data_IF_697968499161
#
_entry.id   IF_697968499161
#
_cell.length_a   1.000
_cell.length_b   1.000
_cell.length_c   1.000
_cell.angle_alpha   90.00
_cell.angle_beta   90.00
_cell.angle_gamma   90.00
#
_symmetry.space_group_name_H-M   'P 1'
#
loop_
_entity.id
_entity.type
_entity.pdbx_description
1 polymer ?
#
# COMPACT_ATOMS: atom_id res chain seq x y z
N UNK A 1 5.02 22.86 10.52
CA UNK A 1 4.04 22.34 9.43
C UNK A 1 4.36 21.34 9.07
N UNK A 2 5.68 21.26 7.93
CA UNK A 2 6.37 20.10 7.31
C UNK A 2 6.01 19.05 7.99
N UNK A 3 7.12 19.21 9.26
CA UNK A 3 7.07 17.83 9.86
C UNK A 3 5.83 17.01 9.62
N UNK A 4 4.45 17.62 10.09
CA UNK A 4 3.03 17.19 10.29
C UNK A 4 3.08 16.58 9.27
N UNK A 5 3.04 17.16 8.31
CA UNK A 5 2.39 16.84 6.21
C UNK A 5 3.41 15.48 6.27
N UNK A 6 4.84 15.48 6.78
CA UNK A 6 5.63 13.78 6.03
C UNK A 6 4.87 12.81 7.38
N UNK A 7 4.58 13.50 8.39
CA UNK A 7 3.79 12.11 9.58
C UNK A 7 2.59 11.91 8.96
N UNK A 8 2.15 12.21 7.96
CA UNK A 8 0.63 11.59 7.18
C UNK A 8 1.17 10.78 6.31
N UNK A 9 2.31 10.79 5.76
CA UNK A 9 2.90 9.72 5.01
C UNK A 9 3.05 8.57 6.06
N UNK A 10 3.47 8.45 6.70
CA UNK A 10 3.12 7.14 7.67
C UNK A 10 2.21 6.33 7.90
N UNK A 11 1.26 7.49 7.87
CA UNK A 11 -0.22 6.81 8.77
C UNK A 11 -0.62 6.56 7.66
N UNK A 12 -0.21 7.34 5.85
CA UNK A 12 -1.03 6.79 4.75
C UNK A 12 -0.19 4.97 4.39
N UNK A 13 0.36 5.01 4.59
CA UNK A 13 1.79 3.49 4.54
C UNK A 13 1.01 2.75 5.02
N UNK A 14 0.60 2.69 5.95
CA UNK A 14 -0.03 1.57 7.51
C UNK A 14 -1.67 1.26 6.78
N UNK A 15 -2.77 2.16 5.80
CA UNK A 15 -3.15 1.95 5.34
C UNK A 15 -3.32 1.81 4.09
N UNK A 16 -2.60 1.19 3.69
CA UNK A 16 -2.01 0.44 1.95
C UNK A 16 -2.98 -0.90 2.00
N UNK A 17 -2.40 -1.59 0.86
CA UNK A 17 -3.17 -2.89 0.16
C UNK A 17 -4.63 -3.28 1.06
N UNK A 18 -5.35 -2.24 1.04
CA UNK A 18 -7.11 -2.52 0.91
C UNK A 18 -7.91 -3.04 -0.04
N UNK A 19 -7.02 -3.05 -1.16
CA UNK A 19 -7.34 -3.06 -2.53
C UNK A 19 -6.72 -4.76 -2.88
N UNK A 20 -5.96 -5.48 -2.13
CA UNK A 20 -6.10 -7.09 -2.25
C UNK A 20 -6.82 -7.74 -2.56
N UNK A 21 -8.16 -7.79 -2.20
CA UNK A 21 -9.73 -7.81 -2.97
C UNK A 21 -10.31 -8.07 -3.84
N UNK A 22 -10.03 -6.42 -4.89
CA UNK A 22 -10.01 -6.10 -5.72
C UNK A 22 -9.19 -7.20 -6.83
N UNK A 23 -7.99 -7.42 -6.34
CA UNK A 23 -7.09 -8.61 -7.32
C UNK A 23 -7.51 -9.87 -7.32
N UNK A 24 -8.61 -10.12 -6.05
CA UNK A 24 -9.06 -11.55 -6.42
C UNK A 24 -10.60 -11.51 -6.67
N UNK A 25 -11.15 -10.65 -6.84
CA UNK A 25 -12.65 -9.98 -7.45
C UNK A 25 -13.07 -11.62 -8.22
N UNK A 26 -12.38 -11.83 -9.19
CA UNK A 26 -12.52 -12.98 -9.91
C UNK A 26 -12.85 -14.84 -9.44
N UNK A 27 -12.47 -14.67 -7.97
CA UNK A 27 -12.46 -16.09 -7.33
C UNK A 27 -13.79 -15.98 -6.31
N UNK A 28 -13.98 -14.29 -5.73
CA UNK A 28 -14.94 -14.31 -4.74
C UNK A 28 -16.15 -13.86 -5.12
N UNK A 29 -17.38 -15.06 -4.62
CA UNK A 29 -19.14 -15.27 -4.69
C UNK A 29 -19.36 -13.68 -4.55
N UNK A 30 -20.08 -13.43 -5.48
CA UNK A 30 -20.48 -12.15 -5.39
C UNK A 30 -19.80 -10.69 -5.47
N UNK A 31 -18.65 -10.94 -6.15
CA UNK A 31 -17.65 -9.68 -5.99
C UNK A 31 -18.12 -8.58 -6.08
N UNK A 32 -19.38 -8.21 -6.97
CA UNK A 32 -19.86 -7.12 -6.68
C UNK A 32 -20.53 -6.12 -5.49
N UNK A 33 -20.73 -6.80 -4.28
CA UNK A 33 -20.70 -6.27 -3.49
C UNK A 33 -19.57 -6.96 -2.63
N UNK A 34 -18.94 -8.02 -2.51
CA UNK A 34 -18.25 -8.30 -0.84
C UNK A 34 -16.79 -7.71 -0.99
N UNK A 35 -16.15 -7.33 -2.47
CA UNK A 35 -14.82 -6.68 -2.66
C UNK A 35 -15.25 -5.36 -2.29
N UNK A 36 -16.36 -4.16 -2.10
CA UNK A 36 -16.37 -3.23 -2.09
C UNK A 36 -16.27 -2.78 -0.46
N UNK A 37 -17.57 -4.24 -0.13
CA UNK A 37 -17.73 -4.05 1.54
C UNK A 37 -16.50 -4.20 2.24
N UNK A 38 -15.50 -5.40 1.46
CA UNK A 38 -14.47 -5.78 2.28
C UNK A 38 -13.51 -4.85 2.38
N UNK A 39 -13.11 -3.76 1.49
CA UNK A 39 -12.12 -2.67 0.91
C UNK A 39 -12.42 -2.01 2.20
N UNK A 40 -14.10 -1.15 2.07
CA UNK A 40 -14.13 -0.56 3.14
C UNK A 40 -14.05 -1.17 5.17
N UNK A 41 -14.72 -2.20 4.98
CA UNK A 41 -14.33 -2.59 6.21
C UNK A 41 -13.07 -2.75 6.57
N UNK A 42 -11.93 -3.04 5.42
CA UNK A 42 -10.32 -3.10 6.23
C UNK A 42 -10.00 -1.94 6.17
N UNK A 43 -10.27 -0.99 5.49
CA UNK A 43 -10.05 0.76 5.94
C UNK A 43 -10.61 1.50 7.01
N UNK A 44 -11.53 0.88 7.53
CA UNK A 44 -12.45 1.81 8.60
C UNK A 44 -12.20 0.90 9.66
N UNK A 45 -12.05 -0.31 9.92
CA UNK A 45 -11.64 -1.49 11.04
C UNK A 45 -10.03 -1.11 11.33
N UNK A 46 -8.88 -1.28 10.05
CA UNK A 46 -7.26 -0.80 10.65
C UNK A 46 -7.78 0.25 11.13
N UNK A 47 -8.12 1.80 10.44
CA UNK A 47 -7.96 2.90 10.93
C UNK A 47 -8.34 2.86 12.36
N UNK A 48 -9.66 2.77 12.81
CA UNK A 48 -10.07 3.22 14.35
C UNK A 48 -9.21 2.31 14.86
N UNK A 49 -9.12 0.80 14.88
CA UNK A 49 -8.19 0.21 15.60
C UNK A 49 -6.20 0.43 15.69
N UNK A 50 -6.10 1.07 14.71
CA UNK A 50 -4.89 1.72 14.44
C UNK A 50 -4.49 3.01 15.43
N UNK A 51 -5.80 3.90 15.32
CA UNK A 51 -5.62 4.91 16.00
C UNK A 51 -5.78 4.80 17.19
N UNK A 52 -6.33 3.98 17.76
CA UNK A 52 -6.62 3.41 19.26
C UNK A 52 -5.00 2.97 20.01
N UNK A 53 -4.33 2.30 18.84
CA UNK A 53 -3.04 1.64 19.09
C UNK A 53 -2.14 3.05 19.26
N UNK A 54 -2.51 3.79 18.41
CA UNK A 54 -1.26 5.21 18.30
C UNK A 54 -1.20 5.62 19.97
N UNK A 55 -2.76 6.15 20.48
CA UNK A 55 -3.05 7.03 21.13
C UNK A 55 -2.46 6.08 22.33
N UNK A 56 -2.68 4.71 22.38
CA UNK A 56 -1.80 3.85 23.50
C UNK A 56 -0.36 4.00 23.92
N UNK A 57 -0.13 3.94 22.27
CA UNK A 57 1.40 4.22 21.98
C UNK A 57 1.65 5.15 22.75
N UNK A 58 1.45 6.54 22.29
CA UNK A 58 2.24 8.12 22.78
C UNK A 58 1.91 7.99 23.61
N UNK A 59 0.71 7.62 24.79
CA UNK A 59 0.79 7.76 25.83
C UNK A 59 1.97 6.74 27.14
N UNK A 60 2.02 5.97 26.33
CA UNK A 60 3.29 4.79 26.60
C UNK A 60 4.53 5.26 26.55
N UNK A 61 4.90 6.28 25.32
CA UNK A 61 6.14 6.25 25.03
C UNK A 61 7.05 6.71 25.64
N UNK A 62 6.71 7.20 26.20
CA UNK A 62 7.55 8.26 27.86
C UNK A 62 8.43 9.19 26.83
N UNK A 63 9.88 8.99 27.55
CA UNK A 63 10.86 9.54 27.23
C UNK A 63 11.71 9.19 25.67
N UNK A 64 10.84 8.27 25.40
CA UNK A 64 11.54 7.66 23.85
C UNK A 64 11.59 8.91 22.33
N UNK A 65 10.83 9.62 22.69
CA UNK A 65 10.84 10.79 21.60
C UNK A 65 12.01 11.54 21.65
N UNK A 66 13.05 11.11 22.35
CA UNK A 66 13.94 11.85 22.58
C UNK A 66 15.30 10.94 22.84
N UNK A 67 14.95 9.84 22.64
CA UNK A 67 16.19 9.06 22.10
C UNK A 67 16.10 8.87 20.79
N UNK A 68 17.79 8.50 20.43
CA UNK A 68 18.40 8.12 19.17
C UNK A 68 17.46 7.03 18.92
N UNK A 69 16.95 6.73 17.45
CA UNK A 69 16.46 5.57 17.38
C UNK A 69 17.49 4.35 16.80
N UNK A 70 18.71 4.70 16.71
CA UNK A 70 19.73 4.51 15.87
C UNK A 70 20.19 3.27 17.10
N UNK A 71 19.83 4.08 18.56
CA UNK A 71 20.48 3.63 19.94
C UNK A 71 19.02 2.01 20.56
N UNK A 72 18.13 1.91 19.85
CA UNK A 72 17.06 1.49 20.06
C UNK A 72 17.27 -0.33 19.57
N UNK A 73 16.66 -1.22 19.87
CA UNK A 73 17.04 -2.58 19.50
C UNK A 73 16.14 -2.76 18.14
N UNK A 74 16.94 -2.86 17.36
CA UNK A 74 16.43 -3.17 16.23
C UNK A 74 16.34 -1.78 15.37
N UNK A 75 16.63 -0.62 15.92
CA UNK A 75 16.11 0.46 15.07
C UNK A 75 14.44 0.70 15.15
N UNK A 76 13.51 0.21 16.14
CA UNK A 76 12.30 -0.12 16.41
C UNK A 76 11.81 0.40 17.50
N UNK A 77 11.18 1.66 17.59
CA UNK A 77 10.75 2.25 18.88
C UNK A 77 9.38 1.64 19.16
N UNK A 78 8.71 1.33 18.29
CA UNK A 78 7.61 0.36 19.40
C UNK A 78 8.37 -0.72 19.99
N UNK A 79 9.50 -1.60 19.50
CA UNK A 79 9.79 -2.76 20.27
C UNK A 79 10.76 -2.44 21.72
N UNK A 80 11.07 -0.76 21.58
CA UNK A 80 11.57 -0.53 22.98
C UNK A 80 10.20 -0.13 23.96
N UNK A 81 9.38 0.33 23.66
CA UNK A 81 8.67 1.04 24.05
C UNK A 81 7.77 -0.59 24.76
N UNK A 82 7.24 -1.62 23.73
CA UNK A 82 7.01 -2.75 24.63
C UNK A 82 8.00 -3.12 25.83
N UNK A 83 9.25 -3.45 25.72
CA UNK A 83 10.77 -3.58 26.79
C UNK A 83 10.65 -2.84 27.73
N UNK A 84 9.94 -2.03 27.47
CA UNK A 84 10.09 -0.41 28.84
C UNK A 84 9.01 -0.64 29.57
N UNK A 85 7.65 -1.05 28.81
CA UNK A 85 6.25 -0.66 30.05
C UNK A 85 6.22 -2.62 30.17
N UNK A 86 6.43 -3.54 29.25
CA UNK A 86 5.92 -4.91 29.64
C UNK A 86 7.44 -5.40 30.17
N UNK A 87 8.47 -5.52 30.08
CA UNK A 87 9.37 -6.01 30.39
C UNK A 87 9.98 -6.95 29.55
N UNK A 88 11.35 -7.33 29.82
CA UNK A 88 12.08 -8.14 28.50
C UNK A 88 10.77 -9.90 28.69
N UNK A 89 10.41 -10.01 29.14
CA UNK A 89 9.82 -11.10 29.34
C UNK A 89 8.41 -11.09 28.77
N UNK A 90 7.73 -9.87 28.98
CA UNK A 90 6.50 -9.70 28.52
C UNK A 90 6.85 -9.21 26.73
N UNK A 91 7.40 -8.62 26.45
CA UNK A 91 8.34 -8.31 25.33
C UNK A 91 8.61 -9.59 24.24
N UNK A 92 8.85 -10.62 24.98
CA UNK A 92 9.50 -11.77 24.07
C UNK A 92 8.08 -12.71 24.09
N UNK A 93 7.67 -12.62 24.90
CA UNK A 93 5.66 -13.53 24.38
C UNK A 93 5.46 -12.70 23.47
N UNK A 94 4.89 -11.44 23.11
CA UNK A 94 4.26 -10.69 22.28
C UNK A 94 4.73 -10.31 21.42
N UNK A 95 6.10 -10.22 20.72
CA UNK A 95 6.85 -10.33 19.72
C UNK A 95 7.15 -11.11 18.82
N UNK A 96 6.83 -12.32 18.76
CA UNK A 96 6.61 -13.35 18.02
C UNK A 96 5.11 -13.42 17.33
N UNK A 97 4.05 -13.27 18.32
CA UNK A 97 3.02 -12.73 17.29
C UNK A 97 3.01 -11.38 16.30
N UNK A 98 3.67 -10.75 16.61
CA UNK A 98 4.14 -9.50 15.58
C UNK A 98 5.20 -10.35 14.30
N UNK A 99 5.17 -10.91 14.43
CA UNK A 99 6.24 -11.52 13.36
C UNK A 99 5.33 -12.45 12.81
N UNK A 100 4.68 -13.01 13.34
CA UNK A 100 3.55 -13.71 12.56
C UNK A 100 2.58 -13.14 11.96
N UNK A 101 2.11 -12.16 12.55
CA UNK A 101 1.35 -11.32 11.36
C UNK A 101 2.32 -10.67 10.24
N UNK A 102 3.17 -10.18 10.62
CA UNK A 102 3.96 -9.80 9.30
C UNK A 102 4.30 -10.87 8.27
N UNK A 103 4.29 -12.43 8.51
CA UNK A 103 4.49 -13.31 8.07
C UNK A 103 3.31 -13.70 7.13
N UNK A 104 1.93 -13.56 8.02
CA UNK A 104 1.01 -13.17 6.81
C UNK A 104 0.52 -12.45 6.29
N UNK A 105 0.90 -11.29 6.58
CA UNK A 105 0.82 -10.05 5.21
C UNK A 105 1.68 -10.18 4.25
N UNK A 106 3.03 -10.16 4.43
CA UNK A 106 3.77 -10.97 3.50
C UNK A 106 3.02 -11.96 2.46
N UNK A 107 2.48 -13.29 2.41
CA UNK A 107 1.79 -14.20 2.25
C UNK A 107 0.84 -13.40 1.50
N UNK A 108 -0.31 -12.96 1.91
CA UNK A 108 -1.59 -12.50 1.00
C UNK A 108 -0.83 -11.46 0.12
N UNK A 109 -0.22 -10.30 0.61
CA UNK A 109 0.31 -9.86 -0.60
C UNK A 109 1.34 -10.51 -1.37
N UNK A 110 1.73 -11.64 -1.28
CA UNK A 110 2.53 -12.13 -2.54
C UNK A 110 1.74 -12.96 -3.54
N UNK A 111 0.54 -13.23 -2.83
CA UNK A 111 -0.70 -13.81 -3.35
C UNK A 111 -1.10 -12.29 -4.53
N UNK A 112 -1.59 -11.41 -3.97
CA UNK A 112 -2.33 -10.59 -4.77
C UNK A 112 -1.55 -10.29 -5.69
N UNK A 113 0.00 -9.92 -5.42
CA UNK A 113 0.65 -9.66 -6.17
C UNK A 113 0.81 -10.91 -7.62
N UNK A 114 0.54 -11.77 -7.36
CA UNK A 114 0.82 -13.43 -8.23
C UNK A 114 -0.19 -13.44 -9.10
N UNK A 115 -1.73 -12.96 -8.64
CA UNK A 115 -2.79 -12.64 -9.28
C UNK A 115 -2.79 -11.25 -9.99
N UNK A 116 -2.38 -10.66 -10.32
CA UNK A 116 -1.83 -9.48 -11.11
C UNK A 116 -0.86 -9.69 -12.22
N UNK A 117 -0.22 -10.05 -11.92
CA UNK A 117 0.80 -10.77 -12.82
C UNK A 117 0.29 -11.84 -13.29
N UNK A 118 -0.37 -12.76 -13.22
CA UNK A 118 -1.42 -13.82 -13.93
C UNK A 118 -2.41 -13.13 -15.10
N UNK A 119 -3.28 -11.69 -14.30
CA UNK A 119 -4.35 -11.91 -14.96
C UNK A 119 -3.37 -10.58 -16.61
N UNK A 120 -2.50 -10.19 -15.83
CA UNK A 120 -1.63 -8.52 -17.15
C UNK A 120 -0.49 -9.98 -17.82
N UNK A 121 -0.34 -10.92 -17.60
CA UNK A 121 -0.26 -12.11 -18.55
C UNK A 121 -0.96 -12.92 -19.55
N UNK A 122 -2.28 -12.98 -19.15
CA UNK A 122 -3.52 -13.75 -19.47
C UNK A 122 -4.13 -12.74 -20.67
N UNK A 123 -4.18 -11.19 -20.26
CA UNK A 123 -4.38 -10.53 -21.24
C UNK A 123 -3.59 -9.60 -22.11
N UNK A 124 -2.12 -10.35 -22.31
CA UNK A 124 -0.81 -10.16 -23.28
C UNK A 124 -0.50 -9.05 -22.83
N UNK A 125 -0.78 -8.48 -21.64
CA UNK A 125 0.21 -7.32 -21.29
C UNK A 125 1.60 -7.14 -21.10
N UNK A 126 2.31 -8.93 -20.74
CA UNK A 126 3.52 -9.13 -20.50
C UNK A 126 4.22 -9.86 -22.29
N UNK A 127 5.58 -9.57 -22.38
CA UNK A 127 5.92 -10.35 -23.81
C UNK A 127 6.73 -11.75 -23.33
N UNK A 128 5.86 -12.54 -22.69
CA UNK A 128 6.21 -13.64 -21.56
C UNK A 128 5.44 -15.06 -22.42
N UNK A 129 4.45 -14.45 -23.44
CA UNK A 129 3.80 -15.62 -24.59
C UNK A 129 2.91 -16.56 -23.71
N UNK A 130 2.30 -15.90 -22.42
CA UNK A 130 1.24 -16.59 -21.26
C UNK A 130 1.84 -17.95 -20.34
N UNK A 131 3.55 -17.64 -20.15
CA UNK A 131 4.50 -18.62 -19.44
C UNK A 131 3.66 -17.93 -18.09
N UNK A 132 3.13 -17.13 -17.83
CA UNK A 132 2.97 -16.35 -16.18
C UNK A 132 1.29 -17.15 -16.10
N UNK A 133 0.84 -16.74 -16.65
CA UNK A 133 -0.73 -17.10 -17.01
C UNK A 133 -1.00 -18.75 -16.90
N UNK A 134 0.23 -19.74 -16.97
CA UNK A 134 -0.53 -20.80 -16.59
C UNK A 134 -0.19 -21.81 -15.21
N UNK A 135 -1.77 -21.97 -14.77
CA UNK A 135 -2.11 -22.92 -13.91
C UNK A 135 -1.55 -23.98 -13.55
N UNK A 136 -1.18 -24.52 -12.54
CA UNK A 136 -0.69 -25.51 -12.22
C UNK A 136 -1.70 -26.61 -11.81
N UNK A 137 -2.19 -27.74 -12.76
CA UNK A 137 -3.09 -28.72 -12.41
C UNK A 137 -3.44 -29.32 -10.77
N UNK A 138 -2.18 -29.49 -10.66
CA UNK A 138 -2.39 -30.31 -9.02
C UNK A 138 -2.35 -29.23 -7.94
N UNK A 139 -2.35 -27.83 -8.18
CA UNK A 139 -2.41 -27.08 -6.76
C UNK A 139 -3.25 -26.17 -7.21
N UNK A 140 -4.02 -25.56 -8.52
CA UNK A 140 -4.90 -25.02 -9.02
C UNK A 140 -4.30 -23.49 -8.70
N UNK A 141 -2.84 -23.64 -8.82
CA UNK A 141 -2.54 -22.02 -8.77
C UNK A 141 -1.43 -21.47 -9.12
N UNK A 142 -1.22 -20.31 -9.60
CA UNK A 142 -0.37 -19.94 -10.70
C UNK A 142 1.18 -19.49 -9.92
N UNK A 143 1.31 -20.84 -10.01
CA UNK A 143 2.93 -21.12 -9.40
C UNK A 143 4.12 -20.17 -10.03
N UNK A 144 3.94 -20.30 -11.60
CA UNK A 144 5.35 -19.10 -12.04
C UNK A 144 5.10 -17.55 -11.71
N UNK A 145 3.93 -17.36 -11.26
CA UNK A 145 3.62 -16.05 -11.39
C UNK A 145 4.31 -15.16 -9.76
N UNK A 146 3.83 -16.44 -9.22
CA UNK A 146 4.09 -16.47 -7.65
C UNK A 146 6.06 -16.42 -7.66
N UNK A 147 6.45 -17.38 -8.30
CA UNK A 147 8.17 -17.16 -8.24
C UNK A 147 8.41 -16.16 -9.29
N UNK A 148 7.72 -14.66 -10.02
CA UNK A 148 8.43 -14.35 -10.60
C UNK A 148 8.19 -13.54 -9.48
N UNK A 149 6.67 -12.83 -8.95
CA UNK A 149 6.95 -11.98 -7.40
C UNK A 149 7.82 -12.27 -6.51
N UNK A 150 8.24 -13.37 -5.87
CA UNK A 150 9.54 -13.77 -5.01
C UNK A 150 10.69 -13.36 -6.08
N UNK A 151 10.91 -13.80 -6.94
CA UNK A 151 12.17 -13.20 -7.54
C UNK A 151 12.54 -11.57 -7.89
N UNK A 152 11.50 -10.61 -7.93
CA UNK A 152 11.50 -9.35 -7.86
C UNK A 152 11.54 -8.61 -6.79
N UNK A 153 10.88 -9.38 -5.63
CA UNK A 153 10.93 -8.93 -4.19
C UNK A 153 12.61 -9.21 -3.99
N UNK A 154 13.01 -10.25 -4.10
CA UNK A 154 14.46 -10.54 -3.80
C UNK A 154 15.47 -9.55 -4.58
N UNK A 155 15.23 -9.43 -5.38
CA UNK A 155 15.89 -8.12 -6.45
C UNK A 155 16.37 -7.02 -5.69
N UNK A 156 14.44 -6.55 -5.59
CA UNK A 156 14.68 -5.40 -4.87
C UNK A 156 15.13 -5.33 -3.63
N UNK A 157 15.04 -6.19 -2.70
CA UNK A 157 15.71 -6.38 -1.18
C UNK A 157 16.86 -6.57 -1.49
N UNK A 158 17.47 -6.38 -2.47
CA UNK A 158 19.18 -7.10 -2.54
C UNK A 158 19.84 -5.30 -3.10
N UNK A 159 18.86 -4.09 -3.47
CA UNK A 159 18.74 -3.29 -3.37
C UNK A 159 19.30 -2.11 -2.04
N UNK A 160 18.79 -2.57 -1.14
CA UNK A 160 18.90 -2.29 0.40
C UNK A 160 20.19 -2.18 0.84
N UNK A 161 20.60 -3.48 0.48
CA UNK A 161 22.16 -3.47 0.87
C UNK A 161 23.07 -2.48 0.63
N UNK A 162 22.73 -2.17 -1.12
CA UNK A 162 23.22 -0.66 -1.96
C UNK A 162 23.23 0.65 -1.89
N UNK A 163 21.70 1.11 -1.57
CA UNK A 163 21.61 2.17 -0.82
C UNK A 163 20.10 2.11 -0.30
N UNK A 164 20.37 2.54 0.57
CA UNK A 164 18.77 3.41 1.63
C UNK A 164 18.23 4.37 0.87
N UNK A 165 18.57 4.88 0.00
CA UNK A 165 17.89 6.05 -1.03
C UNK A 165 17.22 5.24 -1.47
N UNK A 166 17.72 4.02 -2.52
CA UNK A 166 17.43 3.12 -3.35
C UNK A 166 16.15 2.96 -2.86
N UNK A 167 15.83 2.28 -1.67
CA UNK A 167 14.57 1.59 -1.43
C UNK A 167 13.61 2.61 -0.79
N UNK A 168 14.27 3.57 -0.13
CA UNK A 168 13.04 4.66 0.49
C UNK A 168 12.08 5.08 -1.53
N UNK A 169 13.08 5.37 -2.51
CA UNK A 169 12.06 5.60 -3.82
C UNK A 169 11.47 4.66 -4.11
N UNK A 170 11.88 3.52 -3.59
CA UNK A 170 11.07 2.27 -4.31
C UNK A 170 9.60 2.24 -3.55
N UNK A 171 9.76 2.25 -1.88
CA UNK A 171 8.42 2.52 -1.38
C UNK A 171 7.55 4.06 -1.55
N UNK A 172 7.93 4.80 -1.88
CA UNK A 172 7.48 6.03 -2.44
C UNK A 172 6.94 6.18 -3.44
N UNK A 173 7.65 4.89 -4.50
CA UNK A 173 7.06 4.81 -5.73
C UNK A 173 5.85 4.05 -5.89
N UNK A 174 6.22 3.01 -5.16
CA UNK A 174 4.62 1.99 -4.59
C UNK A 174 3.30 2.44 -4.06
N UNK A 175 3.85 3.75 -3.27
CA UNK A 175 2.37 4.10 -3.06
C UNK A 175 2.25 5.45 -3.81
N UNK A 176 3.05 5.91 -4.54
CA UNK A 176 2.70 6.77 -5.17
C UNK A 176 1.68 6.21 -6.92
N UNK A 177 2.69 4.54 -7.02
CA UNK A 177 1.54 4.26 -8.14
C UNK A 177 0.55 3.55 -7.70
N UNK A 178 -0.23 2.88 -6.88
CA UNK A 178 -1.11 2.75 -6.44
C UNK A 178 -2.22 3.59 -6.20
N UNK A 179 -1.81 5.08 -5.52
CA UNK A 179 -2.72 5.54 -5.60
C UNK A 179 -3.00 6.95 -7.14
N UNK A 180 -2.04 6.43 -7.55
CA UNK A 180 -2.25 6.80 -9.18
C UNK A 180 -3.21 6.18 -10.02
N UNK A 181 -2.81 5.16 -9.87
CA UNK A 181 -3.80 4.10 -10.42
C UNK A 181 -5.40 3.88 -10.18
N UNK A 182 -5.33 4.39 -8.98
CA UNK A 182 -7.05 4.77 -8.57
C UNK A 182 -7.58 5.67 -9.14
N UNK A 183 -6.63 6.58 -8.87
CA UNK A 183 -7.21 7.92 -9.62
C UNK A 183 -7.57 8.17 -11.01
N UNK A 184 -7.16 7.67 -11.76
CA UNK A 184 -7.33 7.74 -13.19
C UNK A 184 -8.83 7.39 -13.52
N UNK A 185 -9.47 5.99 -12.98
CA UNK A 185 -10.90 5.10 -13.08
C UNK A 185 -12.04 6.21 -12.18
N UNK A 186 -11.92 6.95 -10.86
CA UNK A 186 -12.21 8.27 -10.47
C UNK A 186 -12.58 9.05 -11.31
N UNK A 187 -11.55 9.97 -11.84
CA UNK A 187 -11.66 10.72 -12.98
C UNK A 187 -11.57 10.44 -13.85
N UNK A 188 -11.61 9.55 -14.92
CA UNK A 188 -12.10 9.24 -15.94
C UNK A 188 -14.19 8.84 -15.45
N UNK A 189 -14.36 8.16 -14.23
CA UNK A 189 -15.72 8.38 -13.96
C UNK A 189 -16.69 9.85 -13.80
N UNK A 190 -15.91 10.24 -12.89
CA UNK A 190 -16.01 11.82 -13.24
C UNK A 190 -16.65 12.97 -14.23
N UNK A 191 -15.84 12.54 -15.36
CA UNK A 191 -16.03 13.19 -16.18
C UNK A 191 -16.93 12.83 -17.41
N UNK A 192 -17.12 11.35 -17.64
CA UNK A 192 -17.77 10.23 -18.50
C UNK A 192 -18.54 9.82 -18.45
N UNK A 193 -19.36 9.51 -17.02
CA UNK A 193 -20.49 9.07 -16.54
C UNK A 193 -21.88 9.78 -16.80
N UNK A 194 -21.92 10.69 -17.12
CA UNK A 194 -23.26 11.22 -17.90
C UNK A 194 -23.08 11.40 -19.23
N UNK A 195 -21.55 11.17 -20.17
CA UNK A 195 -21.82 10.78 -21.61
C UNK A 195 -22.40 10.37 -21.87
N UNK A 196 -22.94 10.88 -23.56
CA UNK A 196 -24.51 10.01 -23.78
C UNK A 196 -23.77 8.25 -24.50
N UNK A 197 -22.55 8.53 -25.19
CA UNK A 197 -21.97 7.31 -25.21
C UNK A 197 -21.55 5.83 -24.46
N UNK A 198 -21.34 6.80 -23.16
CA UNK A 198 -21.05 5.62 -21.98
C UNK A 198 -22.43 4.93 -21.55
N UNK A 199 -22.95 3.84 -21.65
CA UNK A 199 -23.55 3.38 -21.02
C UNK A 199 -23.49 3.05 -19.33
N UNK A 200 -23.15 3.63 -18.58
CA UNK A 200 -22.87 3.09 -17.11
C UNK A 200 -23.57 3.05 -16.59
N UNK A 201 -23.75 1.47 -16.05
CA UNK A 201 -24.05 1.06 -15.07
C UNK A 201 -23.70 1.11 -14.20
N UNK A 202 -24.90 1.52 -12.37
CA UNK A 202 -24.29 1.63 -11.41
C UNK A 202 -23.92 -0.17 -10.63
N UNK A 203 -23.33 -0.58 -9.84
CA UNK A 203 -22.80 -1.51 -9.43
C UNK A 203 -24.03 -1.76 -8.25
N UNK A 204 -23.88 -2.71 -7.14
CA UNK A 204 -25.26 -3.13 -6.60
C UNK A 204 -24.72 -2.18 -5.24
N UNK A 205 -23.58 -2.37 -5.15
CA UNK A 205 -22.94 -1.16 -3.98
C UNK A 205 -22.09 0.31 -4.72
N UNK A 206 -23.03 1.41 -4.45
CA UNK A 206 -22.87 2.74 -5.12
C UNK A 206 -23.01 3.44 -4.16
N UNK A 207 -22.26 4.59 -3.98
CA UNK A 207 -22.42 6.05 -3.32
C UNK A 207 -23.48 6.62 -4.06
N UNK A 208 -23.82 6.15 -5.21
CA UNK A 208 -24.98 7.14 -6.63
C UNK A 208 -24.53 7.89 -7.33
N UNK A 209 -25.18 8.26 -8.05
CA UNK A 209 -25.07 9.79 -8.99
C UNK A 209 -25.20 11.48 -8.45
N UNK A 210 -25.64 11.43 -6.97
CA UNK A 210 -26.00 12.42 -6.58
C UNK A 210 -24.81 13.11 -5.82
N UNK A 211 -24.95 14.61 -5.60
CA UNK A 211 -24.17 15.24 -5.13
C UNK A 211 -23.08 14.77 -4.27
N UNK A 212 -23.41 13.64 -2.91
CA UNK A 212 -22.57 13.20 -2.31
C UNK A 212 -21.49 12.31 -3.18
N UNK A 213 -21.72 11.31 -3.80
CA UNK A 213 -20.62 10.14 -4.85
C UNK A 213 -19.49 11.50 -5.22
N UNK A 214 -20.47 12.83 -6.00
CA UNK A 214 -19.17 13.73 -6.88
C UNK A 214 -18.82 14.10 -5.69
N UNK A 215 -19.03 14.50 -4.12
CA UNK A 215 -18.06 14.92 -3.44
C UNK A 215 -17.07 14.32 -2.87
N UNK A 216 -17.19 13.18 -2.91
CA UNK A 216 -16.54 11.61 -2.24
C UNK A 216 -15.12 12.03 -3.38
N UNK A 217 -15.83 11.52 -4.74
CA UNK A 217 -14.83 11.32 -5.85
C UNK A 217 -13.76 12.91 -5.67
N UNK A 218 -14.40 13.87 -5.95
CA UNK A 218 -13.71 15.24 -6.20
C UNK A 218 -12.72 15.13 -4.23
N UNK A 219 -13.33 14.78 -3.35
CA UNK A 219 -12.11 15.02 -2.29
C UNK A 219 -10.77 14.01 -2.53
N UNK A 220 -11.20 12.48 -2.96
CA UNK A 220 -10.36 11.38 -3.32
C UNK A 220 -9.44 12.28 -4.30
N UNK A 221 -9.58 12.45 -5.47
CA UNK A 221 -9.01 13.42 -6.55
C UNK A 221 -7.94 14.46 -5.54
N UNK A 222 -8.63 15.17 -5.14
CA UNK A 222 -7.72 16.42 -4.26
C UNK A 222 -6.64 15.50 -3.26
N UNK A 223 -7.16 14.80 -2.62
CA UNK A 223 -6.24 13.85 -1.56
C UNK A 223 -5.42 13.64 -2.54
N UNK A 224 -5.49 12.60 -3.38
CA UNK A 224 -4.44 12.16 -4.62
C UNK A 224 -3.44 13.02 -4.65
N UNK A 225 -4.23 14.28 -5.29
CA UNK A 225 -2.97 15.21 -6.09
C UNK A 225 -1.62 15.98 -4.53
N UNK A 226 -2.60 15.74 -3.64
CA UNK A 226 -2.05 16.50 -2.10
C UNK A 226 -0.77 15.57 -2.08
N UNK A 227 -1.54 14.09 -1.38
CA UNK A 227 0.02 12.96 -1.35
C UNK A 227 0.91 13.04 -2.38
N UNK A 228 0.41 12.76 -3.69
CA UNK A 228 1.46 12.72 -4.78
C UNK A 228 2.76 14.26 -4.74
N UNK A 229 1.52 15.29 -4.18
CA UNK A 229 2.84 16.65 -4.24
C UNK A 229 3.73 16.49 -2.63
N UNK A 230 3.20 16.00 -2.05
CA UNK A 230 3.90 15.74 -0.61
C UNK A 230 5.21 14.84 -0.49
N UNK A 231 4.80 13.53 -1.30
CA UNK A 231 5.80 12.34 -1.65
C UNK A 231 6.48 12.90 -2.42
N UNK A 232 6.65 13.85 -3.11
CA UNK A 232 7.60 13.95 -4.20
C UNK A 232 8.31 15.15 -3.42
N UNK A 233 8.27 15.85 -2.65
CA UNK A 233 9.14 16.32 -2.15
C UNK A 233 10.25 16.53 -1.06
N UNK A 234 11.64 16.64 -1.15
CA UNK A 234 12.55 16.27 -0.80
C UNK A 234 12.36 16.10 0.89
N UNK A 235 12.45 15.46 1.92
CA UNK A 235 12.64 14.85 3.01
C UNK A 235 13.91 16.36 3.82
N UNK A 236 15.06 15.80 3.32
CA UNK A 236 15.74 16.84 4.15
C UNK A 236 16.60 18.18 3.17
N UNK A 237 16.54 18.85 4.15
CA UNK A 237 17.19 20.50 3.31
C UNK A 237 18.64 20.71 4.21
N UNK A 238 20.09 20.92 3.64
CA UNK A 238 19.97 21.39 2.10
C UNK A 238 19.67 19.98 1.05
N UNK A 239 19.48 20.38 0.40
CA UNK A 239 19.12 19.31 -1.26
C UNK A 239 20.14 18.99 -1.45
N UNK A 240 20.89 17.53 -1.15
CA UNK A 240 21.63 16.80 -1.45
C UNK A 240 21.32 15.51 -2.79
N UNK A 241 22.28 15.06 -3.56
CA UNK A 241 21.68 14.49 -4.27
C UNK A 241 21.49 12.90 -4.18
N UNK A 242 22.38 12.85 -2.88
CA UNK A 242 22.05 11.32 -2.52
C UNK A 242 20.80 11.07 -1.61
N UNK A 243 19.93 12.19 -1.19
CA UNK A 243 19.02 12.40 -0.59
C UNK A 243 17.71 12.59 -1.13
N UNK A 244 17.63 12.93 -2.14
CA UNK A 244 16.36 13.54 -3.33
C UNK A 244 16.02 12.24 -3.78
N UNK A 245 14.76 12.93 -3.73
CA UNK A 245 13.84 11.96 -3.83
C UNK A 245 13.21 11.45 -5.18
N UNK A 246 13.60 10.73 -5.95
CA UNK A 246 13.68 10.29 -6.92
C UNK A 246 12.44 9.47 -7.35
N UNK A 247 11.12 9.19 -6.62
CA UNK A 247 10.02 9.01 -6.98
C UNK A 247 9.40 9.18 -8.29
N UNK A 248 9.10 10.53 -8.15
CA UNK A 248 8.76 11.35 -8.86
C UNK A 248 8.97 11.46 -10.44
N UNK A 249 10.74 11.24 -10.48
CA UNK A 249 10.88 11.05 -12.12
C UNK A 249 10.82 9.16 -12.00
N UNK A 250 10.88 8.33 -11.74
CA UNK A 250 10.56 6.94 -12.17
C UNK A 250 9.15 6.86 -12.44
N UNK A 251 8.18 7.67 -11.43
CA UNK A 251 6.70 7.62 -11.73
C UNK A 251 6.57 8.37 -13.24
N UNK A 252 7.35 9.16 -13.62
CA UNK A 252 6.82 10.04 -14.69
C UNK A 252 7.28 9.25 -16.25
N UNK A 253 8.58 8.15 -15.76
CA UNK A 253 9.07 7.44 -16.76
C UNK A 253 8.13 6.29 -17.19
N UNK A 254 7.35 5.71 -15.75
CA UNK A 254 6.75 4.75 -16.52
C UNK A 254 5.02 5.74 -16.72
N UNK A 255 5.05 6.72 -16.81
CA UNK A 255 3.43 6.82 -17.59
C UNK A 255 4.11 7.30 -19.20
N UNK A 256 4.99 7.73 -19.58
CA UNK A 256 5.74 7.70 -20.86
C UNK A 256 5.90 6.50 -21.61
#
# INVERSE_FOLDING_TARGET
>A
ALSFLFGLLSVQFVMTDYDATAHISEEVHRASIAAPVAITVAVAGTGIIGWLLNIVLVITSGNIVHQNVDEMPGGLPMAQIMVDRMGKVGFLVVWPFVCLVAFFVVTTATQANARSFYAFSRDHGLPDFGFFAKVWKRTGTTVNAVWLVIFLCILLGLLGFISQAAINAIFALAALGMDVSYLIPIVCRQIFQDHPEVKFEPGPFTLGRGWFGRLINITAILWTIFECTILSIPQTLPLKATEFNYSWVIMVGVLI
#
